data_IF_990130884027
#
_entry.id   IF_990130884027
#
_cell.length_a   1.000
_cell.length_b   1.000
_cell.length_c   1.000
_cell.angle_alpha   90.00
_cell.angle_beta   90.00
_cell.angle_gamma   90.00
#
_symmetry.space_group_name_H-M   'P 1'
#
loop_
_entity.id
_entity.type
_entity.pdbx_description
1 polymer ?
#
# COMPACT_ATOMS: atom_id res chain seq x y z
N UNK A 1 -24.34 12.95 -1.92
CA UNK A 1 -23.98 12.31 -3.56
C UNK A 1 -23.55 13.59 -4.52
N UNK A 2 -23.68 15.07 -4.23
CA UNK A 2 -22.82 16.15 -4.68
C UNK A 2 -21.52 16.23 -4.77
N UNK A 3 -20.88 16.15 -3.41
CA UNK A 3 -19.63 15.85 -2.81
C UNK A 3 -19.01 14.33 -3.73
N UNK A 4 -19.33 13.30 -3.88
CA UNK A 4 -19.20 11.96 -4.47
C UNK A 4 -18.82 12.44 -6.16
N UNK A 5 -20.02 13.51 -6.76
CA UNK A 5 -19.48 13.59 -7.98
C UNK A 5 -18.63 14.63 -8.34
N UNK A 6 -18.24 15.67 -7.38
CA UNK A 6 -17.39 16.34 -7.03
C UNK A 6 -15.43 15.86 -7.38
N UNK A 7 -15.77 14.89 -6.28
CA UNK A 7 -14.72 14.26 -6.50
C UNK A 7 -13.98 13.58 -7.23
N UNK A 8 -15.42 12.76 -7.82
CA UNK A 8 -15.20 11.60 -9.43
C UNK A 8 -14.73 12.80 -10.07
N UNK A 9 -15.33 13.77 -10.56
CA UNK A 9 -14.80 15.13 -11.23
C UNK A 9 -13.47 15.57 -11.52
N UNK A 10 -13.61 15.58 -10.09
CA UNK A 10 -11.61 16.38 -9.72
C UNK A 10 -10.54 15.46 -10.07
N UNK A 11 -11.03 14.01 -9.63
CA UNK A 11 -10.30 12.80 -9.61
C UNK A 11 -9.76 12.52 -11.51
N UNK A 12 -11.13 12.55 -12.57
CA UNK A 12 -11.06 12.58 -13.93
C UNK A 12 -10.54 13.69 -14.19
N UNK A 13 -9.83 14.88 -13.59
CA UNK A 13 -8.74 15.73 -14.17
C UNK A 13 -7.52 15.93 -13.42
N UNK A 14 -7.35 15.50 -12.33
CA UNK A 14 -6.34 15.56 -11.56
C UNK A 14 -5.40 14.07 -11.63
N UNK A 15 -6.22 13.14 -11.84
CA UNK A 15 -5.58 11.32 -11.09
C UNK A 15 -5.11 11.19 -10.07
N UNK A 16 -5.53 12.75 -9.12
CA UNK A 16 -4.88 12.75 -8.26
C UNK A 16 -5.83 11.68 -6.83
N UNK A 17 -5.16 9.98 -6.33
CA UNK A 17 -5.92 9.21 -5.76
C UNK A 17 -5.58 9.38 -4.35
N UNK A 18 -4.22 10.34 -3.92
CA UNK A 18 -4.14 10.58 -2.41
C UNK A 18 -4.73 12.03 -2.12
N UNK A 19 -5.66 13.01 -2.93
CA UNK A 19 -6.29 13.72 -2.75
C UNK A 19 -7.75 12.82 -2.63
N UNK A 20 -8.32 11.93 -3.66
CA UNK A 20 -9.53 11.50 -3.36
C UNK A 20 -9.46 10.55 -1.98
N UNK A 21 -8.28 9.96 -1.73
CA UNK A 21 -8.71 9.22 -0.12
C UNK A 21 -8.64 10.13 1.11
N UNK A 22 -7.95 11.13 0.80
CA UNK A 22 -8.20 11.99 2.02
C UNK A 22 -9.09 12.54 1.68
N UNK A 23 -10.10 12.98 0.93
CA UNK A 23 -11.68 13.30 1.06
C UNK A 23 -12.78 12.74 2.30
N UNK A 24 -12.02 11.64 2.40
CA UNK A 24 -12.94 10.73 3.35
C UNK A 24 -14.46 10.35 2.66
N UNK A 25 -14.42 10.43 1.57
CA UNK A 25 -15.97 9.57 1.05
C UNK A 25 -15.90 8.92 1.54
N UNK A 26 -17.09 8.35 2.35
CA UNK A 26 -17.67 6.94 2.57
C UNK A 26 -19.03 7.29 1.70
N UNK A 27 -18.56 5.28 1.49
CA UNK A 27 -19.43 5.19 0.16
C UNK A 27 -20.37 4.21 0.29
N UNK A 28 -21.51 4.77 0.46
CA UNK A 28 -22.95 3.73 0.83
C UNK A 28 -23.46 3.20 -0.16
N UNK A 29 -23.40 1.97 -0.50
CA UNK A 29 -23.56 1.28 -1.68
C UNK A 29 -25.23 1.46 -2.27
N UNK A 30 -25.89 1.38 -1.83
CA UNK A 30 -27.43 1.27 -1.57
C UNK A 30 -27.51 2.83 -2.19
N UNK A 31 -26.85 4.04 -1.51
CA UNK A 31 -27.00 5.49 -1.86
C UNK A 31 -26.22 5.84 -3.11
N UNK A 32 -25.23 5.15 -3.30
CA UNK A 32 -24.85 5.33 -4.75
C UNK A 32 -25.32 4.52 -6.07
N UNK A 33 -26.04 3.38 -5.93
CA UNK A 33 -27.07 2.56 -6.38
C UNK A 33 -27.68 3.29 -6.96
N UNK A 34 -29.02 4.05 -5.85
CA UNK A 34 -30.23 4.36 -6.42
C UNK A 34 -29.52 5.88 -6.64
N UNK A 35 -28.81 6.65 -6.96
CA UNK A 35 -28.18 7.79 -7.40
C UNK A 35 -28.28 7.50 -9.13
N UNK A 36 -26.74 6.79 -9.03
CA UNK A 36 -26.76 6.37 -10.70
C UNK A 36 -28.24 5.61 -11.10
N UNK A 37 -29.05 5.17 -10.27
CA UNK A 37 -30.80 4.63 -11.35
C UNK A 37 -31.25 5.99 -11.33
N UNK A 38 -31.22 6.79 -10.69
CA UNK A 38 -32.13 8.28 -10.97
C UNK A 38 -31.09 9.02 -11.80
N UNK A 39 -30.17 9.01 -12.15
CA UNK A 39 -29.62 9.03 -13.65
C UNK A 39 -29.58 8.98 -15.02
N UNK A 40 -30.30 10.00 -16.02
CA UNK A 40 -30.27 9.31 -17.10
C UNK A 40 -29.09 8.55 -17.86
N UNK A 41 -29.46 7.96 -18.80
CA UNK A 41 -28.45 6.84 -19.63
C UNK A 41 -27.23 7.65 -19.69
N UNK A 42 -27.21 8.64 -20.11
CA UNK A 42 -26.04 9.45 -20.53
C UNK A 42 -24.79 9.47 -19.75
N UNK A 43 -25.58 10.14 -18.63
CA UNK A 43 -25.45 10.93 -17.49
C UNK A 43 -24.35 9.64 -16.42
N UNK A 44 -25.15 8.20 -16.62
CA UNK A 44 -25.14 7.59 -15.74
C UNK A 44 -24.24 6.87 -16.67
N UNK A 45 -24.01 6.32 -17.61
CA UNK A 45 -22.55 5.70 -17.68
C UNK A 45 -21.68 6.63 -18.10
N UNK A 46 -21.64 7.74 -17.52
CA UNK A 46 -20.62 8.30 -17.27
C UNK A 46 -19.93 8.60 -15.81
N UNK A 47 -20.95 8.67 -15.09
CA UNK A 47 -20.70 8.24 -13.55
C UNK A 47 -20.44 6.84 -13.34
N UNK A 48 -20.76 6.00 -13.74
CA UNK A 48 -19.96 4.43 -13.84
C UNK A 48 -19.03 4.42 -14.41
N UNK A 49 -18.42 5.11 -15.62
CA UNK A 49 -17.18 5.09 -16.23
C UNK A 49 -16.12 5.99 -15.18
N UNK A 50 -16.47 7.03 -14.52
CA UNK A 50 -15.68 7.57 -13.17
C UNK A 50 -15.25 6.75 -12.19
N UNK A 51 -16.50 6.56 -11.75
CA UNK A 51 -16.32 5.23 -10.96
C UNK A 51 -15.73 3.82 -10.99
N UNK A 52 -15.58 3.61 -12.05
CA UNK A 52 -14.71 2.06 -12.57
C UNK A 52 -13.31 2.78 -12.58
N UNK A 53 -12.81 4.25 -13.17
CA UNK A 53 -11.55 4.94 -13.05
C UNK A 53 -11.06 5.00 -11.62
N UNK A 54 -11.68 5.63 -10.59
CA UNK A 54 -11.82 5.63 -9.12
C UNK A 54 -11.08 4.33 -8.89
N UNK A 55 -12.31 3.37 -9.01
CA UNK A 55 -12.09 2.03 -8.73
C UNK A 55 -10.39 0.94 -9.25
N UNK A 56 -10.25 1.12 -10.15
CA UNK A 56 -8.91 0.85 -11.24
C UNK A 56 -7.69 1.57 -9.99
N UNK A 57 -7.90 3.14 -10.12
CA UNK A 57 -6.96 3.25 -9.28
C UNK A 57 -6.63 3.43 -7.90
N UNK A 58 -7.83 3.06 -7.01
CA UNK A 58 -7.26 2.49 -5.92
C UNK A 58 -6.57 0.80 -5.81
N UNK A 59 -7.17 0.18 -6.72
CA UNK A 59 -6.58 -1.20 -6.77
C UNK A 59 -5.18 -1.05 -7.00
N UNK A 60 -4.79 -0.28 -8.27
CA UNK A 60 -3.46 -0.03 -8.12
C UNK A 60 -2.40 0.61 -6.70
N UNK A 61 -2.66 1.66 -6.20
CA UNK A 61 -2.57 2.22 -4.93
C UNK A 61 -2.69 1.27 -4.14
N UNK A 62 -3.22 0.24 -3.59
CA UNK A 62 -3.16 -0.73 -3.10
C UNK A 62 -2.55 -2.06 -3.37
N UNK A 63 -2.05 -2.68 -4.37
CA UNK A 63 -0.94 -3.33 -4.91
C UNK A 63 0.57 -2.61 -4.56
N UNK A 64 0.41 -1.04 -4.56
CA UNK A 64 2.25 -0.44 -4.29
C UNK A 64 2.06 -0.74 -3.15
N UNK A 65 1.56 -0.43 -1.78
CA UNK A 65 1.28 -0.39 -1.06
C UNK A 65 1.92 -1.86 0.23
N UNK A 66 1.00 -2.81 -1.19
CA UNK A 66 1.38 -4.16 -0.59
C UNK A 66 3.05 -4.52 -1.18
N UNK A 67 3.22 -3.93 -2.04
CA UNK A 67 4.35 -4.02 -2.68
C UNK A 67 5.74 -3.30 -1.68
N UNK A 68 4.96 -2.29 -1.52
CA UNK A 68 5.99 -1.33 -0.25
C UNK A 68 6.67 -2.20 0.74
N UNK A 69 5.19 -2.73 1.32
CA UNK A 69 5.26 -3.72 2.25
C UNK A 69 6.09 -5.04 2.27
N UNK A 70 5.92 -5.76 1.21
CA UNK A 70 6.72 -6.65 1.28
C UNK A 70 8.20 -6.86 0.99
N UNK A 71 8.58 -5.37 0.33
CA UNK A 71 10.12 -5.07 0.14
C UNK A 71 10.56 -4.51 1.85
N UNK A 72 9.94 -3.21 2.44
CA UNK A 72 10.50 -3.62 3.83
C UNK A 72 10.46 -4.84 5.04
N UNK A 73 9.42 -5.28 4.65
CA UNK A 73 9.48 -6.81 5.13
C UNK A 73 11.31 -7.70 4.33
N UNK A 74 11.68 -7.67 3.86
CA UNK A 74 12.48 -8.32 2.78
C UNK A 74 13.53 -7.52 3.22
N UNK A 75 13.83 -6.50 3.21
CA UNK A 75 14.63 -5.34 4.19
C UNK A 75 15.35 -5.69 5.90
N UNK A 76 13.62 -5.57 6.41
CA UNK A 76 14.00 -5.95 7.67
C UNK A 76 14.71 -7.41 8.13
N UNK A 77 14.40 -8.40 7.34
CA UNK A 77 14.77 -9.68 7.28
C UNK A 77 15.97 -9.86 7.08
N UNK A 78 16.86 -9.44 6.02
CA UNK A 78 17.80 -9.18 5.72
C UNK A 78 18.97 -8.57 6.33
N UNK A 79 18.29 -7.29 7.00
CA UNK A 79 19.11 -6.80 8.37
C UNK A 79 19.34 -7.32 9.40
N UNK A 80 18.68 -7.90 9.73
CA UNK A 80 18.26 -8.91 10.96
C UNK A 80 19.17 -10.45 10.88
N UNK A 81 19.19 -10.98 9.95
CA UNK A 81 20.05 -11.95 9.01
C UNK A 81 21.29 -11.90 9.08
N UNK A 82 21.56 -10.61 8.52
CA UNK A 82 22.84 -9.77 8.79
C UNK A 82 23.29 -9.28 10.07
N UNK A 83 22.89 -9.17 10.60
CA UNK A 83 23.02 -8.50 12.40
C UNK A 83 23.62 -9.91 13.43
N UNK A 84 22.56 -10.76 12.97
CA UNK A 84 22.72 -12.12 13.46
C UNK A 84 24.01 -13.13 13.16
N UNK A 85 24.31 -12.68 11.93
CA UNK A 85 25.75 -12.85 11.47
C UNK A 85 27.07 -12.58 11.57
N UNK A 86 26.65 -11.00 11.50
CA UNK A 86 27.91 -10.61 12.64
C UNK A 86 28.16 -11.17 13.79
N UNK A 87 27.37 -11.32 14.60
CA UNK A 87 27.21 -11.85 15.85
C UNK A 87 27.77 -13.09 16.40
N UNK A 88 27.52 -13.80 15.20
CA UNK A 88 27.92 -15.52 15.18
C UNK A 88 29.74 -15.29 14.82
N UNK A 89 29.85 -14.48 13.76
CA UNK A 89 31.18 -14.66 13.55
C UNK A 89 32.14 -13.74 14.62
N UNK A 90 31.38 -12.74 15.08
CA UNK A 90 32.36 -11.95 16.56
C UNK A 90 32.14 -13.22 17.70
N UNK A 91 31.38 -13.87 17.88
CA UNK A 91 31.30 -14.47 18.63
C UNK A 91 32.25 -16.04 18.49
N UNK A 92 32.48 -16.52 17.41
CA UNK A 92 33.09 -17.48 17.22
C UNK A 92 35.14 -17.46 17.19
N UNK A 93 35.11 -15.89 16.85
CA UNK A 93 36.55 -15.65 16.86
C UNK A 93 37.26 -15.12 18.45
N UNK A 94 36.14 -15.29 19.45
CA UNK A 94 36.60 -14.91 20.90
C UNK A 94 37.10 -15.94 21.58
N UNK A 95 36.47 -17.45 20.90
CA UNK A 95 36.70 -19.19 21.92
C UNK A 95 37.90 -19.32 20.89
N UNK A 96 39.00 -19.32 19.99
CA UNK A 96 39.75 -20.03 19.58
C UNK A 96 41.51 -19.28 19.65
N UNK A 97 41.10 -18.44 20.95
CA UNK A 97 42.91 -18.21 21.57
C UNK A 97 43.47 -18.24 22.70
N UNK A 98 42.41 -19.51 23.39
CA UNK A 98 43.31 -19.99 24.68
C UNK A 98 42.93 -21.23 24.79
N UNK A 99 43.86 -22.19 24.22
CA UNK A 99 44.65 -23.13 24.57
C UNK A 99 45.81 -23.28 24.55
N UNK A 100 46.44 -22.83 26.61
CA UNK A 100 47.29 -22.56 27.09
C UNK A 100 48.19 -24.21 27.04
N UNK A 101 49.09 -23.63 26.51
CA UNK A 101 50.22 -24.79 26.09
C UNK A 101 50.86 -24.99 27.45
N UNK A 102 50.69 -26.26 28.54
CA UNK A 102 51.13 -26.57 29.45
C UNK A 102 52.52 -27.77 28.91
N UNK A 103 53.00 -27.47 29.09
CA UNK A 103 54.79 -28.01 29.32
C UNK A 103 54.59 -29.00 30.64
N UNK A 104 54.34 -30.30 30.96
CA UNK A 104 55.25 -30.82 31.70
C UNK A 104 55.27 -32.44 31.66
#
# INVERSE_FOLDING_TARGET
MEQLERLLNDFAKDRDIQKFLNAGVTLDIQVVQSHIQSLPDEQRVEFESRLADVMSALDDHIQKLTDDRDDLKSQIEGSVKSEKACLSYGSAQGLSGHTDKKQE
#
